data_IF_423957418914
#
_entry.id   IF_423957418914
#
_cell.length_a   1.000
_cell.length_b   1.000
_cell.length_c   1.000
_cell.angle_alpha   90.00
_cell.angle_beta   90.00
_cell.angle_gamma   90.00
#
_symmetry.space_group_name_H-M   'P 1'
#
loop_
_entity.id
_entity.type
_entity.pdbx_description
1 polymer ?
#
# COMPACT_ATOMS: atom_id res chain seq x y z
N UNK A 1 -46.72 -46.66 -38.42
CA UNK A 1 -46.56 -46.18 -37.04
C UNK A 1 -45.65 -44.66 -37.05
N UNK A 2 -45.44 -43.89 -37.37
CA UNK A 2 -43.91 -43.31 -37.83
C UNK A 2 -43.35 -42.70 -36.46
N UNK A 3 -42.23 -42.79 -36.44
CA UNK A 3 -41.53 -42.48 -35.26
C UNK A 3 -40.03 -42.07 -36.07
N UNK A 4 -39.86 -41.54 -36.90
CA UNK A 4 -38.60 -41.37 -37.67
C UNK A 4 -38.29 -39.85 -37.65
N UNK A 5 -39.57 -39.09 -37.37
CA UNK A 5 -39.71 -37.22 -37.24
C UNK A 5 -38.94 -36.87 -35.82
N UNK A 6 -39.23 -37.09 -35.15
CA UNK A 6 -38.30 -36.84 -33.77
C UNK A 6 -36.86 -36.42 -33.56
N UNK A 7 -36.54 -37.34 -33.61
CA UNK A 7 -35.09 -37.14 -33.73
C UNK A 7 -33.84 -36.18 -34.79
N UNK A 8 -34.47 -35.83 -36.04
CA UNK A 8 -33.92 -35.24 -36.43
C UNK A 8 -34.30 -33.94 -36.43
N UNK A 9 -34.93 -33.54 -35.60
CA UNK A 9 -35.72 -31.70 -35.06
C UNK A 9 -34.79 -31.33 -33.83
N UNK A 10 -34.50 -32.52 -32.94
CA UNK A 10 -33.56 -32.77 -31.69
C UNK A 10 -32.35 -32.07 -31.51
N UNK A 11 -31.53 -32.84 -32.80
CA UNK A 11 -30.07 -32.85 -32.63
C UNK A 11 -29.42 -31.30 -33.39
N UNK A 12 -30.27 -30.80 -34.36
CA UNK A 12 -29.99 -29.35 -34.39
C UNK A 12 -30.17 -28.54 -33.24
N UNK A 13 -30.88 -28.13 -32.70
CA UNK A 13 -31.52 -27.82 -31.86
C UNK A 13 -30.63 -27.85 -30.70
N UNK A 14 -30.51 -28.82 -30.43
CA UNK A 14 -29.23 -29.32 -29.04
C UNK A 14 -27.97 -28.46 -29.33
N UNK A 15 -27.50 -28.32 -30.67
CA UNK A 15 -26.47 -27.96 -30.89
C UNK A 15 -26.03 -26.69 -31.06
N UNK A 16 -27.32 -26.03 -31.82
CA UNK A 16 -27.27 -24.35 -31.51
C UNK A 16 -27.39 -23.91 -30.25
N UNK A 17 -28.30 -24.71 -29.37
CA UNK A 17 -28.67 -24.43 -28.38
C UNK A 17 -26.98 -24.19 -27.51
N UNK A 18 -26.28 -25.43 -27.46
CA UNK A 18 -24.72 -25.68 -27.04
C UNK A 18 -23.84 -24.11 -27.71
N UNK A 19 -23.91 -23.70 -28.60
CA UNK A 19 -23.02 -23.12 -29.69
C UNK A 19 -23.53 -21.70 -28.76
N UNK A 20 -24.81 -21.27 -28.47
CA UNK A 20 -25.09 -20.23 -27.72
C UNK A 20 -24.79 -20.26 -26.18
N UNK A 21 -24.98 -21.27 -25.52
CA UNK A 21 -23.96 -21.35 -23.98
C UNK A 21 -23.11 -21.34 -24.40
N UNK A 22 -21.89 -21.57 -25.49
CA UNK A 22 -20.67 -21.23 -25.31
C UNK A 22 -20.33 -19.85 -25.67
N UNK A 23 -21.08 -19.34 -26.68
CA UNK A 23 -20.92 -17.54 -27.05
C UNK A 23 -21.29 -16.73 -25.72
N UNK A 24 -22.48 -16.84 -24.83
CA UNK A 24 -23.00 -16.33 -24.02
C UNK A 24 -21.34 -17.00 -22.91
N UNK A 25 -21.09 -17.80 -22.45
CA UNK A 25 -20.10 -18.16 -21.90
C UNK A 25 -18.44 -16.95 -22.14
N UNK A 26 -18.43 -17.14 -23.60
CA UNK A 26 -17.07 -15.61 -23.75
C UNK A 26 -17.70 -14.59 -24.06
N UNK A 27 -18.70 -14.40 -24.17
CA UNK A 27 -19.15 -12.88 -23.75
C UNK A 27 -19.04 -12.63 -22.60
N UNK A 28 -19.59 -12.84 -21.87
CA UNK A 28 -19.62 -12.04 -19.95
C UNK A 28 -18.27 -12.68 -19.68
N UNK A 29 -17.67 -11.25 -19.49
CA UNK A 29 -16.10 -11.98 -18.57
C UNK A 29 -16.54 -12.46 -17.03
N UNK A 30 -15.55 -13.91 -16.95
CA UNK A 30 -15.84 -14.93 -15.74
C UNK A 30 -16.11 -13.48 -14.84
N UNK A 31 -16.77 -14.32 -13.45
CA UNK A 31 -16.29 -13.26 -11.91
C UNK A 31 -14.85 -13.43 -11.86
N UNK A 32 -14.37 -14.63 -12.42
CA UNK A 32 -12.69 -15.18 -11.83
C UNK A 32 -11.93 -14.12 -13.19
N UNK A 33 -12.39 -13.38 -13.84
CA UNK A 33 -11.57 -12.61 -14.83
C UNK A 33 -11.26 -11.28 -13.87
N UNK A 34 -12.70 -10.78 -13.17
CA UNK A 34 -12.91 -9.88 -12.05
C UNK A 34 -12.29 -9.49 -11.36
N UNK A 35 -11.84 -10.43 -10.95
CA UNK A 35 -10.83 -11.07 -9.66
C UNK A 35 -9.37 -10.59 -9.80
N UNK A 36 -8.56 -11.39 -10.88
CA UNK A 36 -7.31 -11.62 -11.13
C UNK A 36 -7.37 -10.17 -11.60
N UNK A 37 -8.27 -9.19 -12.39
CA UNK A 37 -7.86 -7.38 -12.58
C UNK A 37 -7.98 -6.83 -11.07
N UNK A 38 -8.85 -7.60 -10.27
CA UNK A 38 -8.78 -6.65 -9.25
C UNK A 38 -7.40 -6.96 -8.46
N UNK A 39 -6.66 -7.98 -8.21
CA UNK A 39 -5.45 -8.66 -7.56
C UNK A 39 -4.70 -7.92 -8.40
N UNK A 40 -4.64 -7.51 -9.54
CA UNK A 40 -3.43 -6.68 -10.11
C UNK A 40 -3.20 -5.37 -10.00
N UNK A 41 -4.74 -4.52 -9.96
CA UNK A 41 -4.85 -3.40 -9.41
C UNK A 41 -4.32 -3.24 -8.21
N UNK A 42 -4.38 -3.96 -7.27
CA UNK A 42 -4.38 -3.95 -6.04
C UNK A 42 -2.67 -3.88 -5.84
N UNK A 43 -2.02 -4.77 -6.27
CA UNK A 43 -0.56 -5.08 -6.05
C UNK A 43 0.24 -3.68 -7.05
N UNK A 44 -0.49 -3.29 -8.01
CA UNK A 44 -0.46 -2.11 -8.55
C UNK A 44 0.03 -0.47 -7.66
N UNK A 45 -1.23 -0.87 -7.24
CA UNK A 45 -1.37 0.31 -6.44
C UNK A 45 -0.38 0.01 -4.86
N UNK A 46 -0.11 -0.55 -4.27
CA UNK A 46 0.81 -1.14 -3.32
C UNK A 46 2.09 -0.53 -4.05
N UNK A 47 2.34 -0.77 -5.32
CA UNK A 47 3.90 -0.87 -5.24
C UNK A 47 3.81 0.90 -5.65
N UNK A 48 3.09 1.39 -6.37
CA UNK A 48 2.98 3.05 -6.70
C UNK A 48 3.08 3.60 -4.95
N UNK A 49 1.94 2.92 -3.98
CA UNK A 49 2.73 3.51 -2.71
C UNK A 49 3.75 3.88 -2.13
N UNK A 50 4.16 2.57 -2.03
CA UNK A 50 5.30 2.24 -1.57
C UNK A 50 6.96 2.73 -2.52
N UNK A 51 6.97 3.30 -3.61
CA UNK A 51 7.45 3.95 -5.02
C UNK A 51 7.26 5.25 -4.14
N UNK A 52 6.29 5.54 -3.78
CA UNK A 52 6.15 7.44 -3.44
C UNK A 52 6.60 7.24 -2.42
N UNK A 53 6.31 6.82 -1.27
CA UNK A 53 7.35 6.59 0.15
C UNK A 53 8.89 6.35 0.12
N UNK A 54 9.69 5.96 -0.82
CA UNK A 54 10.85 5.73 -1.01
C UNK A 54 12.03 6.87 -0.66
N UNK A 55 11.61 8.28 -1.28
CA UNK A 55 12.15 9.17 -1.42
C UNK A 55 12.39 9.52 0.14
N UNK A 56 11.32 9.41 0.99
CA UNK A 56 11.51 9.65 2.49
C UNK A 56 12.19 8.75 3.14
N UNK A 57 12.14 6.98 2.70
CA UNK A 57 12.39 6.74 3.88
C UNK A 57 14.62 6.67 3.56
N UNK A 58 14.72 7.18 2.42
CA UNK A 58 15.91 7.12 2.01
C UNK A 58 17.10 8.39 2.87
N UNK A 59 15.85 9.33 2.70
CA UNK A 59 16.11 10.92 3.64
C UNK A 59 16.29 10.35 4.75
N UNK A 60 14.98 9.93 5.73
CA UNK A 60 15.21 9.21 7.15
C UNK A 60 16.36 8.68 7.75
N UNK A 61 16.59 7.46 6.46
CA UNK A 61 17.79 6.98 6.82
C UNK A 61 19.61 7.55 6.82
N UNK A 62 19.31 8.43 5.71
CA UNK A 62 20.80 9.44 5.62
C UNK A 62 20.81 10.08 6.56
N UNK A 63 19.40 10.72 7.20
CA UNK A 63 19.41 11.56 8.09
C UNK A 63 20.08 11.16 9.80
N UNK A 64 19.80 9.78 9.62
CA UNK A 64 20.05 8.89 11.45
C UNK A 64 21.38 8.49 11.09
N UNK A 65 22.03 8.44 10.05
CA UNK A 65 23.10 8.28 9.85
C UNK A 65 24.30 10.10 10.34
N UNK A 66 23.79 11.32 9.46
CA UNK A 66 24.37 11.91 9.72
C UNK A 66 24.22 12.91 10.97
N UNK A 67 23.23 12.36 11.80
CA UNK A 67 22.80 12.94 12.85
C UNK A 67 23.65 12.36 14.19
N UNK A 68 24.20 11.47 14.05
CA UNK A 68 25.15 11.13 14.91
C UNK A 68 25.88 11.52 15.30
N UNK A 69 26.83 11.85 13.82
CA UNK A 69 28.59 12.78 13.65
C UNK A 69 28.05 13.86 14.36
N UNK A 70 26.84 14.29 13.39
CA UNK A 70 26.90 16.10 14.16
C UNK A 70 26.31 16.42 15.71
N UNK A 71 26.12 15.45 16.01
CA UNK A 71 26.01 15.40 18.02
C UNK A 71 27.14 15.04 18.19
N UNK A 72 28.11 14.45 17.90
CA UNK A 72 29.17 14.33 18.35
C UNK A 72 30.32 15.26 17.85
N UNK A 73 30.18 15.84 17.02
CA UNK A 73 30.80 17.25 16.78
C UNK A 73 29.92 18.66 17.56
N UNK A 74 29.10 18.19 17.41
CA UNK A 74 28.51 19.50 18.49
C UNK A 74 27.96 20.51 17.34
N UNK A 75 28.24 19.69 15.86
CA UNK A 75 27.42 21.09 15.12
C UNK A 75 26.21 20.82 14.92
N UNK A 76 25.43 21.78 15.25
CA UNK A 76 23.85 21.78 15.82
C UNK A 76 23.64 22.91 14.18
N UNK A 77 24.54 23.44 13.43
CA UNK A 77 23.92 24.38 12.31
C UNK A 77 24.04 22.98 11.25
N UNK A 78 24.87 21.77 10.89
CA UNK A 78 24.58 20.81 10.21
C UNK A 78 23.07 19.94 10.35
N UNK A 79 22.80 19.85 11.45
CA UNK A 79 21.99 19.19 12.38
C UNK A 79 20.70 19.32 12.11
N UNK A 80 20.32 20.86 11.89
CA UNK A 80 19.12 21.68 11.63
C UNK A 80 19.15 21.54 10.54
N UNK A 81 20.12 22.26 9.40
CA UNK A 81 19.76 21.78 7.90
C UNK A 81 19.09 20.51 7.34
N UNK A 82 19.70 19.67 8.18
CA UNK A 82 20.02 18.43 7.72
C UNK A 82 18.32 17.65 8.47
N UNK A 83 18.09 18.16 9.52
CA UNK A 83 16.69 17.97 10.14
C UNK A 83 15.36 18.57 8.82
N UNK A 84 15.68 19.85 8.63
CA UNK A 84 14.66 20.59 7.98
C UNK A 84 14.57 19.92 6.58
N UNK A 85 16.14 19.43 5.60
CA UNK A 85 15.82 19.01 4.36
C UNK A 85 15.42 17.54 4.43
N UNK A 86 15.28 16.81 5.82
CA UNK A 86 14.63 15.75 5.53
C UNK A 86 12.95 15.54 5.79
N UNK A 87 12.75 16.84 6.59
CA UNK A 87 11.43 17.22 6.75
C UNK A 87 10.72 17.27 5.80
N UNK A 88 11.28 18.71 4.80
CA UNK A 88 10.65 18.57 3.68
C UNK A 88 10.18 17.29 2.81
N UNK A 89 11.30 16.44 2.49
CA UNK A 89 11.41 15.26 2.09
C UNK A 89 9.86 14.93 2.30
N UNK A 90 10.46 14.11 4.14
CA UNK A 90 8.42 13.85 4.54
C UNK A 90 7.57 14.21 3.85
N UNK A 91 7.28 15.38 4.41
CA UNK A 91 5.95 16.11 4.25
C UNK A 91 5.82 16.17 2.73
N UNK A 92 6.53 16.16 1.89
CA UNK A 92 6.12 16.25 0.31
C UNK A 92 5.67 15.02 -0.50
N UNK A 93 6.25 13.76 0.16
CA UNK A 93 6.02 12.78 0.37
C UNK A 93 4.57 11.96 0.92
N UNK A 94 4.07 12.75 2.57
CA UNK A 94 3.09 12.95 2.99
C UNK A 94 2.04 13.63 1.98
N UNK A 95 2.06 14.63 1.60
CA UNK A 95 1.29 15.00 0.48
C UNK A 95 0.58 14.25 -0.61
N UNK A 96 1.89 14.25 -1.20
CA UNK A 96 1.84 13.25 -2.42
C UNK A 96 1.24 11.89 -2.22
N UNK A 97 1.00 11.21 -1.35
CA UNK A 97 0.37 10.02 -0.31
C UNK A 97 -1.20 10.86 -0.15
N UNK A 98 -1.20 11.44 0.35
CA UNK A 98 -2.48 12.38 0.76
C UNK A 98 -3.37 11.98 -1.18
N UNK A 99 -2.27 12.91 -2.36
CA UNK A 99 -3.41 13.01 -3.13
C UNK A 99 -3.45 11.29 -4.11
N UNK A 100 -2.79 10.07 -3.84
CA UNK A 100 -3.28 9.10 -4.18
C UNK A 100 -4.71 8.33 -4.57
N UNK A 101 -5.35 8.64 -5.37
CA UNK A 101 -6.56 8.04 -5.50
C UNK A 101 -7.02 7.00 -5.15
N UNK A 102 -8.14 6.06 -3.90
CA UNK A 102 -8.24 4.69 -4.25
C UNK A 102 -8.77 4.08 -5.33
N UNK A 103 -8.12 2.89 -6.12
CA UNK A 103 -8.76 2.43 -6.82
C UNK A 103 -10.25 2.23 -6.89
N UNK A 104 -11.08 1.81 -7.76
CA UNK A 104 -12.28 1.47 -7.80
C UNK A 104 -11.94 -0.38 -7.97
N UNK A 105 -11.84 -0.92 -6.70
CA UNK A 105 -11.64 -2.18 -7.01
C UNK A 105 -13.22 -3.02 -6.81
N UNK A 106 -13.77 -4.24 -7.50
CA UNK A 106 -14.82 -4.48 -7.54
C UNK A 106 -15.00 -5.10 -6.29
N UNK A 107 -13.75 -5.61 -5.42
CA UNK A 107 -13.96 -6.48 -4.64
C UNK A 107 -13.59 -5.06 -2.90
N UNK A 108 -14.80 -5.55 -2.12
CA UNK A 108 -15.19 -4.70 -0.84
C UNK A 108 -13.71 -4.86 -0.03
N UNK A 109 -13.38 -6.68 0.30
CA UNK A 109 -12.06 -6.20 1.08
C UNK A 109 -11.11 -5.85 0.15
N UNK A 110 -10.71 -5.97 -1.06
CA UNK A 110 -9.29 -5.32 -1.45
C UNK A 110 -9.06 -4.00 -1.77
N UNK A 111 -10.60 -3.39 -1.60
CA UNK A 111 -10.66 -1.72 -1.73
C UNK A 111 -10.39 -1.10 0.08
N UNK A 112 -10.81 -2.29 0.98
CA UNK A 112 -10.54 -1.76 2.21
C UNK A 112 -8.84 -2.11 2.98
N UNK A 113 -8.55 -2.92 1.75
CA UNK A 113 -7.10 -3.32 2.15
C UNK A 113 -6.06 -1.83 1.36
N UNK A 114 -6.74 -1.97 0.00
CA UNK A 114 -6.01 -0.51 -0.49
C UNK A 114 -6.02 0.99 0.58
N UNK A 115 -6.94 0.58 0.86
CA UNK A 115 -7.36 2.27 1.96
C UNK A 115 -6.56 2.08 3.18
N UNK A 116 -6.96 0.80 3.79
CA UNK A 116 -5.76 0.28 5.18
C UNK A 116 -4.03 0.75 4.60
N UNK A 117 -3.78 0.07 3.23
CA UNK A 117 -2.50 0.54 2.91
C UNK A 117 -1.55 1.77 3.06
N UNK A 118 -2.94 2.72 2.67
CA UNK A 118 -2.62 3.97 2.49
C UNK A 118 -2.35 4.62 3.43
N UNK A 119 -3.47 4.47 4.65
CA UNK A 119 -3.59 5.23 5.81
C UNK A 119 -2.24 4.78 6.61
N UNK A 120 -2.12 3.73 6.73
CA UNK A 120 -0.99 3.27 7.61
C UNK A 120 0.29 3.79 6.95
N UNK A 121 0.67 4.04 5.98
CA UNK A 121 2.04 4.48 5.02
C UNK A 121 1.54 5.98 5.54
N UNK A 122 0.64 6.93 5.40
CA UNK A 122 0.12 8.37 5.72
C UNK A 122 0.67 8.69 7.48
N UNK A 123 -0.15 7.71 8.21
CA UNK A 123 0.11 7.47 9.34
C UNK A 123 1.38 7.59 9.94
N UNK A 124 2.67 6.29 9.14
CA UNK A 124 4.02 6.34 9.00
C UNK A 124 4.80 7.44 8.92
N UNK A 125 4.60 8.02 7.63
CA UNK A 125 5.23 9.62 7.60
C UNK A 125 4.74 10.72 8.46
N UNK A 126 3.51 10.88 8.85
CA UNK A 126 3.46 11.94 9.44
C UNK A 126 4.06 11.85 10.76
N UNK A 127 3.97 10.45 11.52
CA UNK A 127 4.73 10.25 12.81
C UNK A 127 6.45 10.40 12.42
N UNK A 128 6.93 9.99 11.44
CA UNK A 128 8.46 10.80 10.76
C UNK A 128 8.58 12.20 10.65
N UNK A 129 7.53 12.73 10.28
CA UNK A 129 7.56 14.03 10.29
C UNK A 129 7.92 14.99 11.50
N UNK A 130 7.17 14.31 12.19
CA UNK A 130 6.91 14.70 13.92
C UNK A 130 8.22 14.47 14.24
N UNK A 131 8.97 13.13 14.45
CA UNK A 131 10.35 13.25 15.05
C UNK A 131 10.88 14.25 14.01
N UNK A 132 11.11 14.37 12.56
CA UNK A 132 11.99 15.55 12.52
C UNK A 132 11.82 16.87 12.75
N UNK A 133 10.10 17.32 13.12
CA UNK A 133 10.62 18.44 13.44
C UNK A 133 11.17 18.78 15.55
N UNK A 134 10.77 17.55 15.91
CA UNK A 134 11.73 17.42 17.20
C UNK A 134 12.99 17.87 17.30
N UNK A 135 13.79 16.90 15.92
CA UNK A 135 14.59 16.96 15.95
C UNK A 135 15.50 18.69 15.19
N UNK A 136 14.72 19.20 14.47
CA UNK A 136 14.95 20.54 13.93
C UNK A 136 14.76 21.21 15.18
N UNK A 137 13.98 21.02 16.48
CA UNK A 137 13.88 21.98 17.61
C UNK A 137 15.61 21.81 18.45
N UNK A 138 15.48 20.27 18.79
CA UNK A 138 17.01 20.07 19.50
C UNK A 138 17.61 20.96 18.64
N UNK A 139 18.30 21.17 17.45
CA UNK A 139 19.16 21.57 16.84
C UNK A 139 19.30 22.86 16.36
N UNK A 140 18.26 23.95 16.90
CA UNK A 140 17.95 25.08 17.29
C UNK A 140 17.93 25.60 18.38
N UNK A 141 18.07 24.81 19.58
CA UNK A 141 18.24 24.98 21.10
C UNK A 141 19.48 24.69 21.28
N UNK A 142 20.23 23.98 20.96
CA UNK A 142 21.39 22.88 21.08
C UNK A 142 21.53 21.60 22.11
N UNK A 143 20.46 22.36 22.75
CA UNK A 143 20.06 20.95 23.68
C UNK A 143 18.18 19.90 23.11
N UNK A 144 18.86 18.85 24.15
CA UNK A 144 17.41 17.92 24.77
C UNK A 144 17.24 17.95 25.67
N UNK A 145 16.39 17.96 26.26
CA UNK A 145 15.81 17.37 27.46
C UNK A 145 15.79 15.47 27.36
N UNK A 146 16.26 14.84 28.27
CA UNK A 146 15.52 13.78 28.55
C UNK A 146 14.37 13.18 27.73
N UNK A 147 13.25 13.91 27.99
CA UNK A 147 11.83 13.89 27.97
C UNK A 147 11.85 14.34 26.08
N UNK A 148 12.38 14.46 25.63
CA UNK A 148 11.81 15.22 24.52
C UNK A 148 12.95 13.69 23.35
N UNK A 149 14.21 12.92 24.15
CA UNK A 149 14.63 11.77 23.27
C UNK A 149 13.90 10.77 23.10
N UNK A 150 13.05 10.94 25.05
CA UNK A 150 12.26 9.89 24.92
C UNK A 150 10.97 10.06 24.00
N UNK A 151 10.77 11.17 23.76
CA UNK A 151 9.76 11.36 22.55
C UNK A 151 9.73 10.86 20.98
N UNK A 152 10.96 11.37 20.80
CA UNK A 152 11.53 11.01 19.57
C UNK A 152 11.91 9.57 19.56
N UNK A 153 12.44 8.83 20.00
CA UNK A 153 12.53 7.40 20.43
C UNK A 153 10.83 6.69 20.37
N UNK A 154 9.62 7.38 20.78
CA UNK A 154 9.21 6.63 20.99
C UNK A 154 7.62 6.92 19.72
N UNK A 155 8.08 8.25 19.05
CA UNK A 155 7.58 8.28 17.78
C UNK A 155 8.10 7.54 16.91
N UNK A 156 9.53 7.24 16.93
CA UNK A 156 10.13 6.41 16.22
C UNK A 156 9.41 5.05 15.94
N UNK A 157 9.59 4.62 17.44
CA UNK A 157 8.91 3.08 17.70
C UNK A 157 7.56 2.63 17.13
N UNK A 158 6.51 4.19 17.03
CA UNK A 158 5.27 4.42 17.02
C UNK A 158 5.22 3.72 15.36
N UNK A 159 6.20 4.53 14.68
CA UNK A 159 6.42 4.46 12.79
C UNK A 159 6.93 3.11 12.25
N UNK A 160 7.56 2.80 13.66
CA UNK A 160 8.58 1.59 12.78
C UNK A 160 6.94 0.03 13.46
N UNK A 161 5.87 0.18 14.13
CA UNK A 161 5.05 -0.68 14.41
C UNK A 161 4.33 -0.46 13.14
N UNK A 162 4.21 0.15 12.31
CA UNK A 162 3.50 0.45 10.59
C UNK A 162 4.33 -0.15 9.93
N UNK A 163 6.01 -0.32 9.84
CA UNK A 163 6.67 -0.93 9.03
C UNK A 163 6.60 -2.17 9.34
N UNK A 164 6.44 -2.95 10.59
CA UNK A 164 5.79 -4.41 10.41
C UNK A 164 4.65 -4.64 10.24
N UNK A 165 3.91 -3.89 10.27
CA UNK A 165 2.09 -4.38 10.14
C UNK A 165 1.96 -4.72 8.85
N UNK A 166 2.47 -4.20 7.17
CA UNK A 166 1.86 -4.87 6.78
C UNK A 166 3.82 -5.18 5.09
N UNK A 167 3.73 -5.91 4.79
CA UNK A 167 3.53 -6.85 3.99
C UNK A 167 2.56 -8.42 4.21
N UNK A 168 2.38 -8.72 5.38
CA UNK A 168 1.14 -10.09 5.52
C UNK A 168 -0.08 -9.80 5.88
N UNK A 169 -0.34 -8.89 6.33
CA UNK A 169 -2.31 -8.49 6.51
C UNK A 169 -2.52 -8.27 4.71
N UNK A 170 -1.67 -8.00 3.67
CA UNK A 170 -2.38 -8.49 2.44
C UNK A 170 -1.91 -10.07 2.00
N UNK A 171 -1.06 -10.45 2.63
CA UNK A 171 -1.07 -11.78 2.35
C UNK A 171 -2.15 -12.73 2.73
N UNK A 172 -2.36 -12.46 4.05
CA UNK A 172 -4.06 -12.69 4.52
C UNK A 172 -5.30 -12.41 3.96
N UNK A 173 -5.26 -11.01 3.22
CA UNK A 173 -6.29 -10.57 2.05
C UNK A 173 -6.39 -11.31 0.97
N UNK A 174 -5.19 -11.67 0.42
CA UNK A 174 -4.93 -12.49 -0.66
C UNK A 174 -5.49 -14.11 -0.91
N UNK A 175 -4.84 -14.58 0.57
CA UNK A 175 -5.64 -16.14 0.73
C UNK A 175 -6.84 -16.16 1.13
N UNK A 176 -7.60 -15.22 1.61
CA UNK A 176 -9.03 -14.75 1.52
C UNK A 176 -9.44 -14.68 0.31
N UNK A 177 -9.16 -14.56 -0.39
CA UNK A 177 -9.18 -13.82 -2.08
C UNK A 177 -9.19 -15.27 -2.93
N UNK A 178 -8.28 -16.13 -2.23
CA UNK A 178 -7.48 -17.60 -3.16
C UNK A 178 -8.58 -18.09 -3.35
N UNK A 179 -9.30 -18.79 -4.22
CA UNK A 179 -10.68 -19.98 -4.54
C UNK A 179 -10.10 -21.06 -3.63
N UNK A 180 -10.61 -21.73 -2.74
CA UNK A 180 -10.63 -23.00 -2.16
C UNK A 180 -10.02 -23.64 -2.46
N UNK A 181 -8.62 -23.76 -2.10
CA UNK A 181 -7.77 -25.44 -2.64
C UNK A 181 -8.94 -26.61 -2.64
N UNK A 182 -9.64 -26.93 -3.68
CA UNK A 182 -10.24 -28.16 -3.75
C UNK A 182 -9.40 -29.03 -3.54
N UNK A 183 -9.95 -30.15 -2.45
CA UNK A 183 -9.54 -31.46 -1.26
C UNK A 183 -9.16 -32.50 -3.21
#
# INVERSE_FOLDING_TARGET
>A
MSSLSIRRYIMPVMVAAALVALALVTLFPSKTDSLKQSRSALATFERHVTETAQPAEQAWLQFKQQSAVYVQKKDFHALYQAANQTYDSIDKVGVTLAAIPIPKLHNTHARQAAWKALEDTRAKYTMLAAAAQVWIKMAGVGQLTSDELIAIEGVEKQAAKYQRMIPGDFALAHSALEPPTSP
#
